data_IF_872958460341
#
_entry.id   IF_872958460341
#
_cell.length_a   1.000
_cell.length_b   1.000
_cell.length_c   1.000
_cell.angle_alpha   90.00
_cell.angle_beta   90.00
_cell.angle_gamma   90.00
#
_symmetry.space_group_name_H-M   'P 1'
#
loop_
_entity.id
_entity.type
_entity.pdbx_description
1 polymer ?
#
# COMPACT_ATOMS: atom_id res chain seq x y z
N UNK A 1 -6.69 28.79 -10.81
CA UNK A 1 -8.11 27.47 -11.32
C UNK A 1 -8.00 26.55 -10.55
N UNK A 2 -8.72 26.56 -9.78
CA UNK A 2 -8.87 24.78 -8.66
C UNK A 2 -8.89 23.70 -9.91
N UNK A 3 -8.19 22.91 -9.92
CA UNK A 3 -8.55 21.73 -10.73
C UNK A 3 -10.35 21.40 -10.41
N UNK A 4 -10.35 20.68 -11.38
CA UNK A 4 -12.21 19.83 -11.76
C UNK A 4 -11.39 18.82 -10.02
N UNK A 5 -10.70 18.26 -10.01
CA UNK A 5 -10.09 17.28 -8.89
C UNK A 5 -10.52 17.90 -7.85
N UNK A 6 -10.06 19.02 -7.43
CA UNK A 6 -9.05 20.00 -6.23
C UNK A 6 -11.26 20.12 -5.23
N UNK A 7 -11.91 20.86 -6.68
CA UNK A 7 -13.20 21.22 -6.01
C UNK A 7 -14.00 19.70 -5.42
N UNK A 8 -13.67 18.43 -5.67
CA UNK A 8 -14.65 17.87 -5.89
C UNK A 8 -13.78 16.99 -4.39
N UNK A 9 -12.42 16.83 -4.12
CA UNK A 9 -12.11 16.23 -3.22
C UNK A 9 -12.14 17.12 -1.81
N UNK A 10 -12.25 19.16 -1.89
CA UNK A 10 -12.66 19.71 -1.64
C UNK A 10 -14.01 19.67 -0.50
N UNK A 11 -14.92 19.20 -1.53
CA UNK A 11 -16.15 18.82 -1.36
C UNK A 11 -16.27 17.58 -0.21
N UNK A 12 -15.67 16.05 0.01
CA UNK A 12 -15.82 15.26 0.23
C UNK A 12 -14.90 15.53 1.75
N UNK A 13 -13.57 15.72 1.91
CA UNK A 13 -13.27 16.87 2.92
C UNK A 13 -14.42 17.68 3.53
N UNK A 14 -15.49 17.89 3.14
CA UNK A 14 -16.63 18.96 3.75
C UNK A 14 -17.38 18.07 4.52
N UNK A 15 -17.69 16.70 3.86
CA UNK A 15 -18.38 15.70 4.01
C UNK A 15 -18.25 14.73 5.49
N UNK A 16 -16.61 14.78 5.99
CA UNK A 16 -15.85 14.04 6.15
C UNK A 16 -15.95 13.77 8.12
N UNK A 17 -16.13 12.98 8.71
CA UNK A 17 -16.67 13.06 10.43
C UNK A 17 -14.78 13.40 10.35
N UNK A 18 -14.84 14.15 10.96
CA UNK A 18 -13.43 14.45 11.74
C UNK A 18 -12.46 13.07 12.65
N UNK A 19 -12.87 12.34 12.84
CA UNK A 19 -12.61 11.17 13.50
C UNK A 19 -12.36 10.01 12.87
N UNK A 20 -10.91 9.63 13.12
CA UNK A 20 -10.61 8.26 12.14
C UNK A 20 -11.18 7.39 12.61
N UNK A 21 -12.05 6.65 12.43
CA UNK A 21 -12.95 5.31 12.51
C UNK A 21 -12.58 4.08 11.50
N UNK A 22 -11.78 3.47 11.62
CA UNK A 22 -10.85 1.82 10.74
C UNK A 22 -12.13 1.22 10.70
N UNK A 23 -13.12 1.19 9.52
CA UNK A 23 -13.46 -0.26 9.57
C UNK A 23 -13.54 -0.25 7.81
N UNK A 24 -13.93 -1.55 7.48
CA UNK A 24 -13.99 -1.70 6.31
C UNK A 24 -15.30 -2.05 5.23
N UNK A 25 -16.20 -1.87 6.28
CA UNK A 25 -17.74 -1.97 6.22
C UNK A 25 -18.02 -1.17 4.99
N UNK A 26 -17.95 0.09 5.44
CA UNK A 26 -17.93 1.65 4.59
C UNK A 26 -17.17 1.21 2.52
N UNK A 27 -16.15 0.84 3.02
CA UNK A 27 -15.18 0.34 1.72
C UNK A 27 -15.90 -1.17 0.76
N UNK A 28 -16.21 -1.42 1.69
CA UNK A 28 -16.80 -3.17 0.77
C UNK A 28 -17.60 -3.04 0.42
N UNK A 29 -18.83 -1.89 0.54
CA UNK A 29 -20.55 -1.17 0.65
C UNK A 29 -19.91 -0.36 -0.95
N UNK A 30 -19.44 0.19 -0.73
CA UNK A 30 -19.02 0.90 -2.46
C UNK A 30 -17.92 0.23 -3.47
N UNK A 31 -17.58 -0.80 -2.61
CA UNK A 31 -17.05 -1.85 -3.99
C UNK A 31 -18.26 -2.07 -4.46
N UNK A 32 -19.30 -3.05 -3.38
CA UNK A 32 -19.93 -4.07 -3.81
C UNK A 32 -21.22 -2.80 -5.30
N UNK A 33 -21.52 -1.39 -4.45
CA UNK A 33 -21.98 -0.95 -5.47
C UNK A 33 -21.37 -0.46 -6.76
N UNK A 34 -20.00 -0.75 -6.80
CA UNK A 34 -19.26 -0.67 -7.93
C UNK A 34 -18.67 -1.76 -8.72
N UNK A 35 -19.32 -2.67 -8.51
CA UNK A 35 -19.16 -4.38 -9.34
C UNK A 35 -18.01 -5.33 -9.00
N UNK A 36 -17.24 -4.62 -7.23
CA UNK A 36 -15.98 -5.18 -7.53
C UNK A 36 -15.13 -5.12 -8.12
N UNK A 37 -14.98 -4.07 -8.59
CA UNK A 37 -13.38 -3.66 -9.00
C UNK A 37 -12.20 -4.21 -8.58
N UNK A 38 -12.13 -4.53 -7.30
CA UNK A 38 -10.66 -5.20 -6.00
C UNK A 38 -10.77 -6.37 -6.78
N UNK A 39 -11.93 -7.11 -7.41
CA UNK A 39 -11.42 -8.20 -7.37
C UNK A 39 -10.94 -9.08 -9.48
N UNK A 40 -10.92 -7.73 -9.90
CA UNK A 40 -10.17 -7.84 -11.27
C UNK A 40 -8.86 -7.08 -11.49
N UNK A 41 -8.08 -6.84 -10.66
CA UNK A 41 -7.27 -5.91 -10.60
C UNK A 41 -5.85 -6.94 -10.96
N UNK A 42 -4.71 -6.37 -11.52
CA UNK A 42 -3.69 -7.33 -12.03
C UNK A 42 -2.99 -7.21 -10.63
N UNK A 43 -2.00 -8.31 -10.60
CA UNK A 43 -1.67 -9.32 -9.36
C UNK A 43 -1.11 -8.09 -8.23
N UNK A 44 -1.64 -8.23 -7.22
CA UNK A 44 -1.33 -7.24 -6.31
C UNK A 44 -0.10 -7.10 -5.46
N UNK A 45 0.61 -6.80 -5.43
CA UNK A 45 1.78 -6.12 -4.15
C UNK A 45 1.10 -5.46 -3.49
N UNK A 46 1.35 -5.96 -1.66
CA UNK A 46 0.45 -5.22 -0.51
C UNK A 46 2.07 -4.34 0.14
N UNK A 47 1.22 -3.54 0.57
CA UNK A 47 2.78 -3.19 1.55
C UNK A 47 2.36 -2.04 2.58
N UNK A 48 3.03 -2.73 3.97
CA UNK A 48 2.84 -2.12 4.86
C UNK A 48 4.14 -1.78 5.51
N UNK A 49 4.24 -0.85 6.95
CA UNK A 49 4.80 -0.93 7.67
C UNK A 49 5.04 0.65 7.66
N UNK A 50 6.03 1.23 8.87
CA UNK A 50 5.93 2.45 9.32
C UNK A 50 6.34 3.57 8.31
N UNK A 51 7.82 3.09 8.52
CA UNK A 51 9.11 3.86 7.49
C UNK A 51 9.51 2.99 6.06
N UNK A 52 9.56 3.32 5.24
CA UNK A 52 10.50 3.30 3.58
C UNK A 52 9.00 2.90 3.04
N UNK A 53 7.74 2.01 3.35
CA UNK A 53 6.84 1.55 1.95
C UNK A 53 6.80 2.81 0.56
N UNK A 54 6.48 4.05 0.70
CA UNK A 54 6.89 4.45 -0.99
C UNK A 54 8.09 4.24 -1.37
N UNK A 55 9.40 4.57 -0.38
CA UNK A 55 10.25 3.68 -1.23
C UNK A 55 10.65 2.58 -1.88
N UNK A 56 10.07 1.70 -0.90
CA UNK A 56 9.86 0.45 -1.60
C UNK A 56 9.32 0.07 -2.29
N UNK A 57 8.08 0.76 -2.48
CA UNK A 57 7.28 0.91 -3.71
C UNK A 57 7.48 1.00 -5.12
N UNK A 58 8.37 2.54 -4.81
CA UNK A 58 9.03 3.10 -5.43
C UNK A 58 10.38 2.16 -6.59
N UNK A 59 10.74 1.79 -5.52
CA UNK A 59 11.30 1.10 -5.71
C UNK A 59 11.68 -0.65 -6.86
N UNK A 60 10.36 -1.01 -6.43
CA UNK A 60 9.48 -2.47 -6.86
C UNK A 60 9.26 -2.20 -8.39
N UNK A 61 8.46 -1.09 -7.83
CA UNK A 61 7.76 -0.27 -9.66
C UNK A 61 9.56 -0.35 -10.33
N UNK A 62 9.90 0.83 -10.22
CA UNK A 62 10.63 1.03 -11.53
C UNK A 62 11.50 -0.45 -11.74
N UNK A 63 11.95 -1.83 -11.24
CA UNK A 63 12.63 -2.50 -11.18
C UNK A 63 11.78 -3.56 -12.13
N UNK A 64 10.63 -3.66 -11.89
CA UNK A 64 9.32 -3.78 -12.88
C UNK A 64 9.53 -3.49 -14.53
N UNK A 65 8.95 -2.17 -14.11
CA UNK A 65 8.98 -1.32 -15.17
C UNK A 65 10.23 -1.66 -16.39
N UNK A 66 11.74 -1.71 -15.63
CA UNK A 66 12.70 -1.60 -16.27
C UNK A 66 12.45 -3.13 -16.82
N UNK A 67 11.97 -3.91 -16.50
CA UNK A 67 11.39 -5.50 -17.13
C UNK A 67 10.53 -5.13 -18.39
N UNK A 68 10.05 -3.92 -18.20
CA UNK A 68 8.88 -3.62 -19.49
C UNK A 68 7.34 -3.88 -19.04
N UNK A 69 7.62 -4.56 -17.66
CA UNK A 69 5.86 -4.27 -17.32
C UNK A 69 5.36 -2.59 -17.11
N UNK A 70 4.01 -2.89 -17.27
CA UNK A 70 2.96 -2.02 -16.70
C UNK A 70 2.66 -2.31 -15.11
N UNK A 71 2.74 -0.88 -14.60
CA UNK A 71 2.51 -1.22 -13.41
C UNK A 71 1.97 0.16 -12.90
N UNK A 72 0.38 -0.14 -12.07
CA UNK A 72 -0.10 0.29 -11.31
C UNK A 72 0.24 0.35 -9.94
N UNK A 73 0.33 2.00 -9.62
CA UNK A 73 0.64 2.47 -8.21
C UNK A 73 -0.21 3.45 -7.28
N UNK A 74 -0.84 2.80 -6.12
CA UNK A 74 -1.40 3.66 -5.23
C UNK A 74 -0.25 4.42 -4.28
N UNK A 75 -0.32 5.47 -3.96
CA UNK A 75 0.66 5.47 -2.92
C UNK A 75 -0.11 6.60 -1.71
N UNK A 76 0.27 7.48 -0.72
CA UNK A 76 0.11 7.86 0.60
C UNK A 76 1.05 8.42 1.71
N UNK A 77 0.96 9.40 1.71
CA UNK A 77 0.18 10.86 1.12
C UNK A 77 1.19 11.43 -0.19
N UNK A 78 0.40 12.14 -0.70
CA UNK A 78 0.69 12.81 -1.65
C UNK A 78 1.78 14.08 -1.30
N UNK A 79 2.63 15.01 -2.04
CA UNK A 79 3.63 15.80 -1.65
C UNK A 79 2.92 17.12 -1.91
N UNK A 80 2.33 17.61 -3.60
CA UNK A 80 2.54 18.81 -3.77
C UNK A 80 0.37 18.21 -4.73
N UNK A 81 0.07 17.51 -5.07
CA UNK A 81 -1.12 17.29 -5.67
C UNK A 81 -1.68 15.81 -5.25
N UNK A 82 -3.45 15.80 -5.59
CA UNK A 82 -3.89 14.66 -5.03
C UNK A 82 -3.41 13.28 -6.08
N UNK A 83 -3.54 13.85 -7.45
CA UNK A 83 -3.19 12.89 -8.55
C UNK A 83 -1.95 12.12 -8.51
N UNK A 84 -1.06 12.46 -7.70
CA UNK A 84 0.31 11.69 -7.58
C UNK A 84 0.15 10.56 -6.80
N UNK A 85 -0.69 10.72 -5.82
CA UNK A 85 -1.30 9.03 -5.68
C UNK A 85 -1.62 7.70 -6.24
N UNK A 86 -2.00 8.29 -7.47
CA UNK A 86 -2.16 7.34 -8.78
C UNK A 86 -1.78 7.64 -9.81
N UNK A 87 -1.43 6.43 -10.03
CA UNK A 87 -0.37 6.06 -11.35
C UNK A 87 -1.07 4.82 -12.04
N UNK A 88 -1.21 4.92 -13.41
CA UNK A 88 -2.24 3.83 -14.18
C UNK A 88 -0.90 3.33 -15.18
N UNK A 89 -0.30 2.13 -14.95
CA UNK A 89 0.50 1.67 -16.28
C UNK A 89 1.91 2.88 -16.51
N UNK A 90 2.34 3.26 -14.88
CA UNK A 90 3.88 3.73 -15.35
C UNK A 90 3.35 5.34 -15.46
N UNK A 91 2.12 5.93 -15.70
CA UNK A 91 1.83 7.17 -16.25
C UNK A 91 1.01 8.01 -14.68
N UNK A 92 0.96 9.22 -14.73
CA UNK A 92 0.17 9.47 -13.51
C UNK A 92 -0.95 10.13 -13.93
N UNK A 93 -2.25 9.15 -13.12
CA UNK A 93 -3.94 9.72 -13.68
C UNK A 93 -3.98 11.09 -14.04
N UNK A 94 -4.67 11.79 -14.71
CA UNK A 94 -4.77 12.61 -15.51
C UNK A 94 -5.99 13.32 -14.89
N UNK A 95 -6.05 14.69 -14.12
CA UNK A 95 -6.59 15.41 -12.95
C UNK A 95 -8.80 14.96 -14.18
N UNK A 96 -8.85 15.14 -15.38
CA UNK A 96 -10.08 14.95 -15.75
C UNK A 96 -10.21 13.38 -15.39
N UNK A 97 -9.40 12.58 -15.77
CA UNK A 97 -9.95 11.09 -15.45
C UNK A 97 -10.21 10.96 -13.93
N UNK A 98 -9.22 11.99 -13.18
CA UNK A 98 -9.62 11.53 -11.77
C UNK A 98 -10.86 11.92 -11.16
N UNK A 99 -11.52 13.28 -11.55
CA UNK A 99 -12.55 13.76 -11.51
C UNK A 99 -13.67 12.99 -11.49
N UNK A 100 -13.20 12.37 -13.02
CA UNK A 100 -14.61 11.57 -13.75
C UNK A 100 -14.88 10.53 -12.63
N UNK A 101 -13.79 9.81 -12.26
CA UNK A 101 -13.73 8.81 -11.10
C UNK A 101 -14.20 8.96 -9.64
N UNK A 102 -14.06 9.81 -9.20
CA UNK A 102 -14.26 10.87 -7.71
C UNK A 102 -15.48 10.76 -8.30
N UNK A 103 -16.44 11.21 -9.16
CA UNK A 103 -17.65 11.77 -9.03
C UNK A 103 -18.52 10.50 -9.06
N UNK A 104 -18.25 9.80 -10.12
CA UNK A 104 -18.63 8.36 -10.28
C UNK A 104 -18.57 7.89 -8.87
N UNK A 105 -17.37 7.46 -7.73
CA UNK A 105 -17.73 7.09 -6.96
C UNK A 105 -18.31 7.69 -5.92
N UNK A 106 -18.63 8.84 -5.90
CA UNK A 106 -19.21 9.66 -5.21
C UNK A 106 -20.81 9.35 -5.31
N UNK A 107 -21.16 9.29 -6.76
CA UNK A 107 -22.50 9.17 -6.92
C UNK A 107 -23.27 7.45 -6.29
N UNK A 108 -21.99 6.34 -6.90
CA UNK A 108 -22.21 5.29 -6.65
C UNK A 108 -22.47 5.20 -4.99
N UNK A 109 -21.79 5.51 -3.91
CA UNK A 109 -21.79 6.23 -3.21
C UNK A 109 -23.02 6.65 -2.19
N UNK A 110 -23.83 7.48 -2.74
CA UNK A 110 -25.14 8.02 -2.42
C UNK A 110 -24.97 8.80 -1.20
N UNK A 111 -25.72 8.67 -0.19
CA UNK A 111 -26.35 10.01 0.80
C UNK A 111 -25.33 9.20 2.03
N UNK A 112 -24.80 7.90 1.84
CA UNK A 112 -23.86 7.08 2.93
C UNK A 112 -23.15 7.23 3.71
N UNK A 113 -22.51 7.62 4.85
CA UNK A 113 -21.51 8.31 5.21
C UNK A 113 -20.16 7.38 4.43
N UNK A 114 -18.98 7.83 4.52
CA UNK A 114 -17.92 6.94 4.05
C UNK A 114 -16.46 8.51 4.10
N UNK A 115 -15.28 8.01 4.47
CA UNK A 115 -14.29 8.47 4.77
C UNK A 115 -13.53 9.00 3.45
N UNK A 116 -13.13 10.10 3.47
CA UNK A 116 -12.07 10.56 2.35
C UNK A 116 -11.22 9.57 1.44
N UNK A 117 -10.48 9.05 2.62
CA UNK A 117 -9.09 7.93 2.50
C UNK A 117 -9.94 6.95 1.65
N UNK A 118 -11.16 6.18 2.02
CA UNK A 118 -11.78 5.13 1.76
C UNK A 118 -12.11 5.58 0.48
N UNK A 119 -13.33 6.63 -0.27
CA UNK A 119 -13.82 7.04 -1.37
C UNK A 119 -12.76 6.65 -2.74
N UNK A 120 -11.49 7.52 -1.98
CA UNK A 120 -10.61 8.28 -2.90
C UNK A 120 -9.89 6.98 -3.20
N UNK A 121 -9.62 5.94 -1.93
CA UNK A 121 -9.41 4.64 -2.63
C UNK A 121 -9.75 3.48 -2.97
N UNK A 122 -11.14 3.62 -3.20
CA UNK A 122 -12.08 2.93 -4.38
C UNK A 122 -12.26 3.25 -5.62
N UNK A 123 -11.83 4.68 -5.64
CA UNK A 123 -11.75 5.46 -7.02
C UNK A 123 -10.23 5.06 -7.84
N UNK A 124 -9.51 4.79 -6.99
CA UNK A 124 -8.13 4.60 -7.52
C UNK A 124 -8.34 2.45 -8.32
N UNK A 125 -8.97 1.89 -6.98
CA UNK A 125 -9.05 0.36 -7.38
C UNK A 125 -10.19 0.36 -8.80
N UNK A 126 -11.30 1.31 -8.71
CA UNK A 126 -12.14 1.32 -9.95
C UNK A 126 -10.95 1.61 -11.31
N UNK A 127 -10.26 2.79 -11.03
CA UNK A 127 -9.10 3.27 -12.18
C UNK A 127 -8.26 1.99 -12.42
N UNK A 128 -7.53 1.30 -11.59
CA UNK A 128 -6.58 0.25 -12.02
C UNK A 128 -7.78 -1.01 -12.35
N UNK A 129 -8.95 -1.54 -11.80
CA UNK A 129 -9.68 -2.79 -12.97
C UNK A 129 -10.20 -2.20 -14.53
N UNK A 130 -9.89 -1.03 -15.01
CA UNK A 130 -10.38 -0.35 -16.00
C UNK A 130 -9.23 -0.21 -16.97
N UNK A 131 -7.81 -0.40 -16.27
CA UNK A 131 -6.68 0.00 -17.23
C UNK A 131 -5.75 -1.22 -17.17
N UNK A 132 -5.36 -1.76 -18.46
CA UNK A 132 -4.40 -2.70 -18.35
C UNK A 132 -2.95 -2.67 -17.78
N UNK A 133 -2.86 -3.47 -17.48
CA UNK A 133 -1.62 -3.85 -16.51
C UNK A 133 -1.18 -5.06 -16.13
N UNK A 134 0.26 -5.34 -15.82
CA UNK A 134 0.82 -6.67 -15.68
C UNK A 134 0.73 -6.57 -13.62
N UNK A 135 1.19 -5.24 -13.07
CA UNK A 135 0.94 -5.59 -11.84
C UNK A 135 0.38 -4.26 -11.11
N UNK A 136 -0.42 -4.55 -9.86
CA UNK A 136 -0.80 -3.57 -8.83
C UNK A 136 0.18 -3.48 -7.77
N UNK A 137 0.82 -1.86 -7.43
CA UNK A 137 1.06 -1.55 -6.31
C UNK A 137 0.63 -0.44 -5.38
N UNK A 138 0.01 -1.33 -3.86
CA UNK A 138 -0.62 -0.57 -2.99
C UNK A 138 -0.38 -0.52 -1.74
N UNK A 139 -0.46 0.71 -1.18
CA UNK A 139 0.71 1.42 -0.44
C UNK A 139 -0.74 1.54 0.79
N UNK A 140 -0.31 0.61 1.90
CA UNK A 140 -1.09 0.86 2.85
C UNK A 140 -1.35 2.39 3.27
N UNK A 141 -2.76 3.19 4.02
CA UNK A 141 -2.51 4.58 4.28
C UNK A 141 -2.06 4.49 5.98
N UNK A 142 -2.54 3.61 6.51
CA UNK A 142 -2.81 3.60 7.83
C UNK A 142 -2.92 1.98 8.52
N UNK A 143 -1.69 1.82 9.92
CA UNK A 143 -2.22 0.58 9.89
C UNK A 143 -1.61 -0.61 9.21
N UNK A 144 -2.90 -1.36 8.55
CA UNK A 144 -3.08 -2.49 7.70
C UNK A 144 -4.26 -3.27 7.99
N UNK A 145 -4.58 -3.78 9.05
CA UNK A 145 -5.70 -4.60 9.23
C UNK A 145 -7.17 -4.06 8.69
N UNK A 146 -7.19 -2.89 9.04
CA UNK A 146 -8.62 -2.26 8.76
C UNK A 146 -7.89 -0.82 7.66
N UNK A 147 -6.81 -0.84 6.93
CA UNK A 147 -6.77 0.02 5.95
C UNK A 147 -7.81 0.03 4.66
N UNK A 148 -8.07 0.73 4.29
CA UNK A 148 -9.17 0.70 2.62
C UNK A 148 -8.43 0.04 1.77
N UNK A 149 -7.43 0.06 1.87
CA UNK A 149 -6.19 -0.86 0.60
C UNK A 149 -6.54 -2.40 1.20
N UNK A 150 -6.78 -2.95 2.26
CA UNK A 150 -7.10 -4.00 2.70
C UNK A 150 -8.13 -5.01 2.38
N UNK A 151 -8.58 -4.91 0.99
CA UNK A 151 -9.86 -5.39 0.60
C UNK A 151 -9.59 -6.57 -0.63
N UNK A 152 -8.22 -6.41 -0.99
CA UNK A 152 -7.67 -7.49 -1.52
C UNK A 152 -7.58 -8.92 -1.22
N UNK A 153 -8.12 -9.96 -1.46
CA UNK A 153 -8.05 -11.12 -0.60
C UNK A 153 -7.48 -12.48 -0.84
N UNK A 154 -6.80 -11.85 -2.44
CA UNK A 154 -5.59 -12.59 -2.31
C UNK A 154 -3.91 -11.79 -3.07
N UNK A 155 -3.73 -11.09 -2.81
CA UNK A 155 -2.41 -10.71 -3.32
C UNK A 155 -1.33 -10.94 -3.64
N UNK A 156 -0.66 -11.21 -4.62
CA UNK A 156 0.40 -12.26 -5.33
C UNK A 156 1.91 -12.00 -3.93
N UNK A 157 1.98 -10.99 -3.61
CA UNK A 157 2.82 -10.79 -2.74
C UNK A 157 1.95 -9.33 -1.43
N UNK A 158 2.71 -10.16 0.13
CA UNK A 158 2.63 -8.90 0.98
C UNK A 158 4.26 -8.38 1.35
N UNK A 159 4.22 -7.29 1.40
CA UNK A 159 5.60 -6.95 2.55
C UNK A 159 5.45 -5.83 3.74
N UNK A 160 5.79 -6.29 4.51
CA UNK A 160 5.95 -5.42 5.64
C UNK A 160 7.32 -4.97 5.63
N UNK A 161 7.69 -2.86 5.84
CA UNK A 161 8.88 -2.68 6.41
C UNK A 161 8.94 -1.77 7.24
N UNK A 162 9.96 -1.63 7.82
CA UNK A 162 10.31 -1.54 9.04
C UNK A 162 8.75 -0.51 9.49
N UNK A 163 9.24 -1.34 11.17
CA UNK A 163 7.59 -1.13 12.18
C UNK A 163 8.45 -0.19 13.04
N UNK A 164 7.43 0.72 13.59
CA UNK A 164 8.33 1.29 14.69
C UNK A 164 6.87 1.98 15.33
N UNK A 165 7.04 2.65 16.47
CA UNK A 165 6.19 3.23 17.16
C UNK A 165 6.06 4.77 16.43
N UNK A 166 4.46 4.11 16.03
CA UNK A 166 3.81 5.68 15.45
C UNK A 166 2.09 5.78 15.34
N UNK A 167 1.61 6.85 15.20
CA UNK A 167 -0.06 6.49 14.73
C UNK A 167 -0.35 6.03 16.61
N UNK A 168 -0.07 6.07 17.74
CA UNK A 168 -0.37 5.31 18.52
C UNK A 168 -2.00 5.93 19.38
N UNK A 169 -2.35 6.67 19.03
CA UNK A 169 -4.40 7.14 18.55
C UNK A 169 -4.92 6.36 18.38
N UNK A 170 -4.42 5.72 17.12
CA UNK A 170 -4.82 4.73 16.46
C UNK A 170 -4.96 3.47 16.31
N UNK A 171 -3.47 2.86 16.15
CA UNK A 171 -2.77 1.77 16.18
C UNK A 171 -2.49 0.88 17.54
N UNK A 172 -2.32 1.35 18.79
CA UNK A 172 -1.65 0.68 19.89
C UNK A 172 -0.66 1.86 20.11
N UNK A 173 -0.39 1.66 21.95
CA UNK A 173 0.94 2.22 22.77
C UNK A 173 1.86 1.27 22.15
N UNK A 174 2.12 0.54 22.08
CA UNK A 174 3.34 -0.75 22.29
C UNK A 174 3.78 -1.02 20.56
N UNK A 175 4.83 -1.72 20.21
CA UNK A 175 5.41 -1.96 19.06
C UNK A 175 4.67 -3.35 18.89
N UNK A 176 4.22 -4.40 19.68
CA UNK A 176 3.44 -5.32 19.43
C UNK A 176 1.79 -5.19 18.44
N UNK A 177 1.41 -4.24 19.20
CA UNK A 177 0.26 -3.35 18.54
C UNK A 177 0.09 -2.75 17.21
N UNK A 178 0.86 -2.17 17.65
CA UNK A 178 1.36 -1.53 16.06
C UNK A 178 1.95 -2.76 14.67
N UNK A 179 2.48 -3.55 15.58
CA UNK A 179 2.86 -5.06 14.16
C UNK A 179 2.03 -5.80 13.87
N UNK A 180 0.58 -5.89 14.56
CA UNK A 180 -0.31 -6.49 14.81
C UNK A 180 -1.00 -5.85 14.10
N UNK A 181 -1.84 -4.66 14.16
CA UNK A 181 -2.47 -4.08 13.29
C UNK A 181 -1.82 -3.97 11.46
N UNK A 182 -0.27 -3.79 11.32
CA UNK A 182 0.20 -3.72 10.20
C UNK A 182 0.44 -5.53 9.27
N UNK A 183 0.58 -6.19 10.57
CA UNK A 183 0.76 -7.47 9.37
C UNK A 183 -0.46 -8.09 9.23
N UNK A 184 -1.75 -7.15 10.11
CA UNK A 184 -3.05 -7.68 8.96
C UNK A 184 -3.60 -7.70 7.85
N UNK A 185 -1.94 -7.17 6.87
CA UNK A 185 -2.44 -7.38 5.70
C UNK A 185 -1.77 -8.73 5.02
N UNK A 186 -0.96 -9.48 5.96
CA UNK A 186 -0.76 -10.92 5.47
C UNK A 186 -2.63 -11.79 5.38
N UNK A 187 -2.29 -12.64 4.20
CA UNK A 187 -3.07 -13.31 3.97
C UNK A 187 -2.87 -15.05 3.62
N UNK A 188 -3.88 -15.66 3.89
CA UNK A 188 -3.53 -17.24 4.25
C UNK A 188 -2.50 -17.74 2.63
N UNK A 189 -1.60 -18.58 2.75
CA UNK A 189 -0.55 -18.76 1.65
C UNK A 189 -0.18 -17.85 1.02
N UNK A 190 -0.67 -16.33 1.01
CA UNK A 190 0.23 -15.60 0.40
C UNK A 190 1.63 -15.50 0.88
N UNK A 191 3.10 -15.08 -0.19
CA UNK A 191 4.06 -14.97 0.49
C UNK A 191 4.40 -13.40 1.19
N UNK A 192 5.49 -12.70 1.96
CA UNK A 192 5.12 -11.87 2.65
C UNK A 192 7.21 -11.83 2.69
N UNK A 193 7.53 -10.68 2.40
CA UNK A 193 8.70 -9.94 2.82
C UNK A 193 8.86 -9.06 3.71
N UNK A 194 9.57 -9.33 4.80
CA UNK A 194 9.83 -8.71 5.86
C UNK A 194 10.71 -8.12 5.87
N UNK A 195 10.89 -6.69 5.93
CA UNK A 195 12.23 -6.01 6.37
C UNK A 195 12.68 -6.02 7.64
N UNK A 196 13.64 -5.33 7.92
CA UNK A 196 14.42 -5.24 9.14
C UNK A 196 13.44 -4.62 10.52
N UNK A 197 13.38 -5.96 11.46
CA UNK A 197 13.08 -5.56 12.31
C UNK A 197 13.17 -5.28 14.09
N UNK A 198 12.34 -4.70 14.97
CA UNK A 198 12.68 -4.90 16.39
C UNK A 198 12.39 -6.40 16.77
N UNK A 199 12.93 -7.36 18.04
CA UNK A 199 12.26 -8.80 18.18
C UNK A 199 10.76 -8.41 18.44
N UNK A 200 10.50 -7.91 19.14
CA UNK A 200 9.19 -7.55 19.65
C UNK A 200 8.00 -7.22 18.66
N UNK A 201 8.36 -6.94 17.42
CA UNK A 201 7.53 -6.70 16.12
C UNK A 201 7.77 -7.45 15.49
N UNK A 202 8.54 -8.45 15.52
CA UNK A 202 9.02 -9.68 14.36
C UNK A 202 8.05 -10.66 15.35
N UNK A 203 8.09 -11.00 16.39
CA UNK A 203 7.75 -11.90 16.99
C UNK A 203 5.79 -11.87 16.91
N UNK A 204 5.46 -10.75 16.44
CA UNK A 204 3.85 -11.13 16.69
C UNK A 204 3.74 -11.19 14.74
N UNK A 205 4.39 -10.82 13.83
CA UNK A 205 4.26 -11.04 12.44
C UNK A 205 4.70 -12.79 12.23
N UNK A 206 5.58 -13.08 12.96
CA UNK A 206 5.89 -14.51 12.91
C UNK A 206 4.57 -15.47 13.28
N UNK A 207 4.48 -15.15 14.77
CA UNK A 207 3.10 -15.61 14.88
C UNK A 207 1.93 -15.40 14.36
N UNK A 208 1.56 -14.74 13.72
CA UNK A 208 0.51 -14.22 12.71
C UNK A 208 0.55 -15.06 11.69
N UNK A 209 1.82 -15.32 10.72
CA UNK A 209 2.43 -16.01 9.57
C UNK A 209 2.17 -17.12 10.07
N UNK A 210 2.92 -18.09 10.98
CA UNK A 210 2.26 -19.50 11.55
C UNK A 210 1.08 -19.75 11.28
N UNK A 211 0.03 -19.02 12.21
CA UNK A 211 -1.32 -19.05 12.20
C UNK A 211 -2.19 -18.81 10.50
N UNK A 212 -1.86 -18.61 9.65
CA UNK A 212 -2.15 -18.26 8.65
C UNK A 212 -1.23 -19.09 7.29
N UNK A 213 -0.52 -20.16 7.66
CA UNK A 213 0.24 -20.71 6.78
C UNK A 213 1.08 -19.77 5.62
N UNK A 214 1.41 -18.37 6.31
CA UNK A 214 2.54 -17.08 5.71
C UNK A 214 3.69 -17.50 4.73
N UNK A 215 4.11 -18.25 4.15
CA UNK A 215 5.82 -18.17 3.91
C UNK A 215 6.13 -16.37 4.10
N UNK A 216 7.08 -16.65 5.23
CA UNK A 216 7.87 -15.44 5.21
C UNK A 216 9.48 -15.18 4.92
N UNK A 217 9.48 -14.44 4.28
CA UNK A 217 11.35 -13.94 3.62
C UNK A 217 11.55 -12.60 5.11
N UNK A 218 12.66 -13.20 5.91
CA UNK A 218 12.77 -12.02 6.64
C UNK A 218 14.39 -11.98 6.49
N UNK A 219 14.62 -10.46 6.55
CA UNK A 219 15.85 -9.86 6.92
C UNK A 219 16.87 -10.68 7.50
N UNK A 220 17.81 -10.77 7.79
CA UNK A 220 18.31 -11.52 8.81
C UNK A 220 18.91 -13.07 9.11
N UNK A 221 17.70 -13.22 8.37
CA UNK A 221 17.14 -14.73 8.30
C UNK A 221 17.37 -15.47 6.73
N UNK A 222 16.39 -14.42 5.82
CA UNK A 222 16.41 -15.36 4.58
C UNK A 222 17.37 -14.47 3.92
N UNK A 223 17.28 -13.21 3.89
CA UNK A 223 17.99 -12.47 2.77
C UNK A 223 18.86 -11.57 3.82
N UNK A 224 19.99 -10.65 3.36
CA UNK A 224 20.78 -9.90 3.89
C UNK A 224 21.62 -8.77 3.22
N UNK A 225 21.69 -7.64 3.03
CA UNK A 225 22.26 -6.12 2.90
C UNK A 225 23.19 -6.47 3.44
N UNK A 226 24.12 -5.64 2.96
CA UNK A 226 25.59 -5.09 3.26
C UNK A 226 26.03 -3.93 2.75
N UNK A 227 26.58 -3.13 2.94
CA UNK A 227 27.40 -2.05 2.71
C UNK A 227 29.11 -2.32 2.20
N UNK A 228 29.78 -2.63 1.26
CA UNK A 228 30.58 -2.62 0.92
C UNK A 228 31.93 -1.56 -0.39
N UNK A 229 32.26 -0.84 -0.24
CA UNK A 229 33.48 -0.10 -1.15
C UNK A 229 32.24 0.75 -1.94
N UNK A 230 31.56 1.20 -1.33
CA UNK A 230 30.50 2.01 -1.75
C UNK A 230 29.36 1.40 -2.69
N UNK A 231 29.20 -0.14 -2.49
CA UNK A 231 28.30 -0.64 -3.22
C UNK A 231 27.22 -1.40 -2.07
N UNK A 232 26.06 -1.81 -2.84
CA UNK A 232 24.97 -2.27 -1.44
C UNK A 232 25.29 -3.88 -2.43
N UNK A 233 25.64 -4.84 -1.13
CA UNK A 233 25.98 -5.89 -1.65
C UNK A 233 24.70 -7.01 -0.59
N UNK A 234 23.76 -7.63 -1.80
CA UNK A 234 22.06 -8.23 -1.29
C UNK A 234 22.64 -9.72 -1.79
N UNK A 235 22.47 -10.33 -0.72
CA UNK A 235 22.66 -12.20 -0.68
C UNK A 235 21.44 -12.29 0.00
N UNK A 236 21.08 -13.31 -0.69
CA UNK A 236 19.54 -14.92 -0.29
C UNK A 236 20.12 -15.90 -0.64
N UNK A 237 19.49 -16.99 -0.64
CA UNK A 237 20.10 -18.48 -1.24
C UNK A 237 20.16 -18.84 -2.20
N UNK A 238 19.62 -17.96 -3.14
CA UNK A 238 20.02 -17.99 -5.00
C UNK A 238 21.19 -17.30 -5.14
N UNK A 239 21.67 -16.52 -3.97
CA UNK A 239 23.14 -16.18 -4.33
C UNK A 239 23.63 -14.57 -4.03
N UNK A 240 24.32 -13.77 -4.56
CA UNK A 240 24.65 -12.44 -4.88
C UNK A 240 24.62 -11.97 -5.32
N UNK A 241 24.31 -10.96 -5.20
CA UNK A 241 24.06 -9.33 -6.12
C UNK A 241 24.95 -8.11 -5.30
N UNK A 242 25.82 -7.94 -6.74
CA UNK A 242 26.40 -6.30 -6.11
C UNK A 242 25.59 -5.56 -7.14
N UNK A 243 25.10 -4.58 -5.94
CA UNK A 243 23.87 -3.24 -6.69
C UNK A 243 24.31 -1.94 -6.38
N UNK A 244 24.67 -1.00 -7.37
CA UNK A 244 24.43 0.55 -7.02
C UNK A 244 23.75 0.65 -5.55
N UNK A 245 24.21 1.42 -5.07
CA UNK A 245 23.62 2.12 -3.39
C UNK A 245 22.82 3.10 -4.41
N UNK A 246 21.03 3.06 -3.31
CA UNK A 246 20.19 4.28 -3.75
C UNK A 246 20.96 5.25 -3.18
N UNK A 247 20.20 6.11 -4.20
CA UNK A 247 20.39 7.93 -4.19
C UNK A 247 19.38 7.99 -2.88
N UNK A 248 18.48 7.48 -2.67
CA UNK A 248 17.49 7.80 -1.43
C UNK A 248 18.32 7.70 0.02
N UNK A 249 18.25 8.82 0.64
CA UNK A 249 19.23 8.64 1.89
C UNK A 249 17.43 8.10 3.23
N UNK A 250 18.85 7.39 4.48
CA UNK A 250 17.62 7.05 5.30
C UNK A 250 17.90 5.85 5.45
N UNK A 251 18.34 5.30 7.16
CA UNK A 251 18.41 4.20 7.69
C UNK A 251 17.22 2.86 6.64
N UNK A 252 16.27 3.65 6.76
CA UNK A 252 15.27 2.64 5.97
C UNK A 252 14.86 2.37 4.30
N UNK A 253 15.95 3.14 3.74
CA UNK A 253 16.15 2.94 2.12
C UNK A 253 16.67 1.73 1.52
#
# INVERSE_FOLDING_TARGET
MTSGSDAILARMMSLHPKVIDLTLDRVHRLLAALDHPEKSLPPVIHIAGTNGKGSTQAMIRAGLEAEGALVHAYTSPHLARFHERIRLAGSLISEPALAALLDEAVAANGPDPITFFEITTVAALLAFARTKADYTLLEVGLGGRLDATNVIDRPALTVITPVSIDHQQYLGDTLPEIAGEKSGILKRGVPCIVGPQEAAGLDVIEARATKLGVPLFIYGQHWHTSQEAGRMIYQDENGLLDLPLPSLLGAHQ
#
